data_IF_459377592403
#
_entry.id   IF_459377592403
#
_cell.length_a   1.000
_cell.length_b   1.000
_cell.length_c   1.000
_cell.angle_alpha   90.00
_cell.angle_beta   90.00
_cell.angle_gamma   90.00
#
_symmetry.space_group_name_H-M   'P 1'
#
loop_
_entity.id
_entity.type
_entity.pdbx_description
1 polymer ?
#
# COMPACT_ATOMS: atom_id res chain seq x y z
N UNK A 1 5.38 18.37 -12.42
CA UNK A 1 5.72 17.60 -11.59
C UNK A 1 4.86 16.48 -11.02
N UNK A 2 5.50 15.60 -10.83
CA UNK A 2 5.00 14.31 -10.40
C UNK A 2 5.14 14.06 -8.50
N UNK A 3 3.97 14.03 -8.17
CA UNK A 3 4.32 14.12 -6.65
C UNK A 3 4.35 12.81 -6.02
N UNK A 4 5.44 12.59 -5.88
CA UNK A 4 5.65 10.83 -5.16
C UNK A 4 5.10 10.34 -3.75
N UNK A 5 4.73 9.78 -3.48
CA UNK A 5 4.18 9.59 -1.99
C UNK A 5 4.59 9.20 -1.16
N UNK A 6 5.82 8.63 -1.79
CA UNK A 6 7.10 8.02 -0.97
C UNK A 6 8.13 9.01 -1.03
N UNK A 7 8.01 9.89 -0.71
CA UNK A 7 9.14 11.07 -1.12
C UNK A 7 9.84 11.16 0.43
N UNK A 8 9.26 10.93 0.91
CA UNK A 8 9.36 11.29 2.40
C UNK A 8 10.10 9.43 3.80
N UNK A 9 9.80 8.94 2.63
CA UNK A 9 10.47 7.17 3.48
C UNK A 9 11.68 7.11 2.71
N UNK A 10 12.51 5.97 2.93
CA UNK A 10 13.52 5.11 3.00
C UNK A 10 13.37 4.38 1.66
N UNK A 11 14.58 4.27 0.58
CA UNK A 11 14.08 2.75 -0.11
C UNK A 11 13.38 1.97 0.30
N UNK A 12 14.36 1.26 1.25
CA UNK A 12 13.67 0.19 1.67
C UNK A 12 12.40 0.19 2.34
N UNK A 13 11.98 1.44 2.99
CA UNK A 13 10.42 1.15 3.42
C UNK A 13 9.40 0.97 2.04
N UNK A 14 10.00 2.10 0.91
CA UNK A 14 9.21 2.08 -0.07
C UNK A 14 9.26 0.62 -0.71
N UNK A 15 10.75 0.25 -0.76
CA UNK A 15 10.19 -1.40 -1.37
C UNK A 15 9.08 -1.90 -0.93
N UNK A 16 8.77 -2.46 0.67
CA UNK A 16 8.31 -2.79 1.57
C UNK A 16 6.81 -2.61 1.15
N UNK A 17 6.78 -0.97 0.95
CA UNK A 17 5.19 -0.60 1.05
C UNK A 17 4.65 -0.79 -0.42
N UNK A 18 5.64 -1.32 -1.65
CA UNK A 18 5.49 -1.51 -3.30
C UNK A 18 4.91 -3.02 -3.19
N UNK A 19 5.66 -3.55 -2.17
CA UNK A 19 5.36 -4.91 -2.53
C UNK A 19 4.08 -5.78 -1.35
N UNK A 20 3.76 -4.59 0.00
CA UNK A 20 2.40 -4.74 -0.26
C UNK A 20 1.37 -4.48 -0.21
N UNK A 21 1.51 -3.34 -1.39
CA UNK A 21 0.39 -3.22 -2.73
C UNK A 21 0.26 -4.12 -3.69
N UNK A 22 1.56 -4.59 -3.77
CA UNK A 22 0.97 -5.73 -4.67
C UNK A 22 0.46 -7.10 -4.37
N UNK A 23 0.44 -7.29 -3.00
CA UNK A 23 -0.09 -8.54 -2.35
C UNK A 23 -1.37 -8.17 -1.83
N UNK A 24 -2.11 -7.04 -1.56
CA UNK A 24 -3.42 -6.46 -1.39
C UNK A 24 -3.90 -6.06 -3.60
N UNK A 25 -3.30 -5.95 -4.32
CA UNK A 25 -3.70 -6.43 -5.34
C UNK A 25 -3.99 -7.23 -5.76
N UNK A 26 -3.33 -8.60 -5.49
CA UNK A 26 -3.22 -10.01 -5.82
C UNK A 26 -4.10 -10.76 -5.04
N UNK A 27 -4.45 -9.88 -3.39
CA UNK A 27 -5.31 -10.41 -3.00
C UNK A 27 -4.58 -11.32 -2.08
N UNK A 28 -3.37 -11.83 -1.71
CA UNK A 28 -2.88 -12.32 -1.26
C UNK A 28 -2.75 -12.26 0.42
N UNK A 29 -3.43 -10.86 1.36
CA UNK A 29 -3.35 -10.50 2.43
C UNK A 29 -3.67 -11.67 3.17
N UNK A 30 -4.30 -12.90 2.94
CA UNK A 30 -4.74 -14.02 3.74
C UNK A 30 -3.42 -14.99 4.16
N UNK A 31 -2.58 -15.16 2.94
CA UNK A 31 -1.69 -16.00 2.51
C UNK A 31 -0.26 -15.11 3.56
N UNK A 32 0.08 -14.03 3.84
CA UNK A 32 0.97 -13.18 4.08
C UNK A 32 0.19 -11.64 4.62
N UNK A 33 0.21 -12.07 5.71
CA UNK A 33 -0.07 -11.16 6.44
C UNK A 33 0.66 -9.55 6.50
N UNK A 34 0.03 -8.63 6.26
CA UNK A 34 0.32 -7.24 6.46
C UNK A 34 0.25 -6.82 7.29
N UNK A 35 1.50 -6.03 8.20
CA UNK A 35 1.40 -5.03 9.14
C UNK A 35 0.79 -3.97 9.34
N UNK A 36 0.09 -3.92 10.42
CA UNK A 36 -0.86 -2.85 10.97
C UNK A 36 -0.33 -1.52 10.69
N UNK A 37 1.26 -1.46 10.88
CA UNK A 37 1.97 0.09 9.85
C UNK A 37 1.84 0.20 9.12
N UNK A 38 2.48 -0.80 8.09
CA UNK A 38 2.13 -0.58 6.65
C UNK A 38 0.31 -0.41 5.82
N UNK A 39 -0.39 -1.02 6.92
CA UNK A 39 -1.48 -0.77 6.33
C UNK A 39 -2.16 0.65 6.56
N UNK A 40 -1.12 0.99 7.82
CA UNK A 40 -1.82 2.47 8.24
C UNK A 40 -1.09 3.61 7.23
N UNK A 41 0.38 3.50 7.35
CA UNK A 41 0.71 4.48 6.23
C UNK A 41 -0.26 4.22 4.67
N UNK A 42 -0.30 3.13 4.12
CA UNK A 42 -1.04 3.01 2.95
C UNK A 42 -2.37 3.69 3.34
N UNK A 43 -2.89 3.84 4.44
CA UNK A 43 -3.80 4.31 4.19
C UNK A 43 -4.02 5.87 4.18
N UNK A 44 -3.22 6.52 5.19
CA UNK A 44 -3.05 7.52 5.47
C UNK A 44 -1.91 8.44 3.91
N UNK A 45 -1.80 7.63 3.12
CA UNK A 45 -1.56 8.15 1.77
C UNK A 45 -2.34 7.94 0.85
N UNK A 46 -3.59 7.72 1.10
CA UNK A 46 -4.41 7.49 0.12
C UNK A 46 -4.41 6.21 -1.02
N UNK A 47 -3.29 5.27 -0.71
CA UNK A 47 -3.30 4.43 -1.51
C UNK A 47 -3.73 3.26 -1.35
N UNK A 48 -4.18 3.36 -0.44
CA UNK A 48 -5.78 1.85 -0.06
C UNK A 48 -6.67 2.23 0.71
N UNK A 49 -7.93 1.28 0.52
CA UNK A 49 -9.32 1.55 1.61
C UNK A 49 -9.42 0.50 2.16
N UNK A 50 -9.83 0.78 3.67
CA UNK A 50 -9.68 -0.44 4.49
C UNK A 50 -11.43 -0.80 4.08
N UNK A 51 -11.54 -1.89 4.00
CA UNK A 51 -13.28 -2.12 3.59
C UNK A 51 -13.61 -3.13 4.61
N UNK A 52 -14.61 -3.71 5.08
CA UNK A 52 -15.26 -4.77 5.35
C UNK A 52 -14.68 -6.08 4.70
N UNK A 53 -14.38 -6.04 3.67
CA UNK A 53 -13.80 -7.34 3.23
C UNK A 53 -12.34 -7.29 2.94
N UNK A 54 -11.90 -6.42 3.41
CA UNK A 54 -10.40 -6.00 3.51
C UNK A 54 -9.61 -4.97 2.75
N UNK A 55 -8.54 -4.72 2.78
CA UNK A 55 -7.88 -3.63 1.96
C UNK A 55 -7.94 -3.29 0.97
N UNK A 56 -8.02 -2.32 0.47
CA UNK A 56 -8.17 -2.35 -1.20
C UNK A 56 -7.63 -1.38 -1.70
N UNK A 57 -6.72 -1.44 -3.12
CA UNK A 57 -5.96 0.01 -3.57
C UNK A 57 -7.08 0.85 -4.66
N UNK A 58 -6.78 2.02 -4.22
CA UNK A 58 -7.21 3.02 -4.91
C UNK A 58 -6.69 3.32 -6.01
N UNK A 59 -7.39 4.11 -6.66
CA UNK A 59 -6.79 4.11 -7.82
C UNK A 59 -5.72 4.69 -8.25
N UNK A 60 -5.54 6.35 -6.48
CA UNK A 60 -3.92 6.21 -6.66
C UNK A 60 -2.87 5.16 -6.21
N UNK A 61 -3.60 4.09 -5.75
CA UNK A 61 -2.37 2.83 -5.22
C UNK A 61 -2.27 2.09 -6.72
N UNK A 62 -3.32 2.11 -7.59
CA UNK A 62 -3.03 1.55 -8.73
C UNK A 62 -2.02 2.36 -9.63
N UNK A 63 -2.09 3.42 -9.18
CA UNK A 63 -1.28 3.86 -10.29
C UNK A 63 0.42 4.46 -9.73
N UNK A 64 0.64 3.32 -8.73
CA UNK A 64 1.94 3.47 -7.98
C UNK A 64 2.86 2.25 -8.23
N UNK A 65 2.06 1.37 -8.78
CA UNK A 65 2.44 -0.27 -8.74
C UNK A 65 3.19 -0.41 -10.17
#
# INVERSE_FOLDING_TARGET
MVDNPFAEYDLERVIGLRWTLRDIQARRVKMSPVSDEDLRILTELGLIELRDEGPMLTQAGAAVL
#
